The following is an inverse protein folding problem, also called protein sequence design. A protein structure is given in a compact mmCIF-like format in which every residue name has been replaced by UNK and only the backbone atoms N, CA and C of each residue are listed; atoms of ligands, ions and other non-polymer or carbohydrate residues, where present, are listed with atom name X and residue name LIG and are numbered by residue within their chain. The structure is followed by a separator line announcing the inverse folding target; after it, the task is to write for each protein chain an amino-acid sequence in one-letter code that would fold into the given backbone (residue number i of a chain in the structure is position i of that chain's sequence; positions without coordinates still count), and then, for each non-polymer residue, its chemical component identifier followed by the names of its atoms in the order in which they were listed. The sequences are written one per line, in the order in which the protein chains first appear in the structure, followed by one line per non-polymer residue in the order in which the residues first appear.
data_IF_136375435154
#
_entry.id   IF_136375435154
#
_cell.length_a   1.000
_cell.length_b   1.000
_cell.length_c   1.000
_cell.angle_alpha   90.00
_cell.angle_beta   90.00
_cell.angle_gamma   90.00
#
_symmetry.space_group_name_H-M   'P 1'
#
loop_
_entity.id
_entity.type
_entity.pdbx_description
1 polymer ?
#
# COMPACT_ATOMS: atom_id res chain seq x y z
N UNK A 1 5.82 16.96 -2.18
CA UNK A 1 5.37 15.40 -1.53
C UNK A 1 6.74 15.18 -1.80
N UNK A 2 7.34 15.05 0.06
CA UNK A 2 8.90 14.10 0.11
C UNK A 2 8.32 12.81 0.15
N UNK A 3 9.03 12.03 -0.95
CA UNK A 3 8.76 10.61 -1.19
C UNK A 3 10.07 10.01 -0.12
N UNK A 4 9.61 9.79 0.97
CA UNK A 4 10.46 8.64 1.89
C UNK A 4 10.80 7.68 1.78
N UNK A 5 12.52 7.38 0.78
CA UNK A 5 13.14 5.85 1.29
C UNK A 5 13.28 5.65 1.64
N UNK A 6 13.84 4.42 2.32
CA UNK A 6 15.19 3.77 3.52
C UNK A 6 16.25 3.99 2.89
N UNK A 7 17.52 3.76 3.36
CA UNK A 7 18.54 2.85 3.26
C UNK A 7 18.54 2.29 1.69
N UNK A 8 19.08 2.47 0.57
CA UNK A 8 19.21 1.68 -0.80
C UNK A 8 18.20 1.95 -1.78
N UNK A 9 17.05 2.85 -1.63
CA UNK A 9 15.98 3.54 -2.34
C UNK A 9 14.57 2.10 -2.12
N UNK A 10 14.97 1.67 -1.15
CA UNK A 10 13.78 0.25 -0.63
C UNK A 10 12.55 0.88 0.49
N UNK A 11 11.20 0.32 0.36
CA UNK A 11 10.37 0.50 0.84
C UNK A 11 10.31 0.18 2.13
N UNK A 12 9.90 0.81 3.40
CA UNK A 12 10.00 0.92 4.34
C UNK A 12 9.00 -0.24 5.32
N UNK A 13 7.94 -0.63 3.61
CA UNK A 13 6.98 -1.31 4.41
C UNK A 13 7.41 -3.11 3.72
N UNK A 14 7.63 -4.15 4.76
CA UNK A 14 8.13 -4.89 4.49
C UNK A 14 7.05 -6.18 3.94
N UNK A 15 7.00 -6.87 2.84
CA UNK A 15 6.31 -8.10 2.43
C UNK A 15 6.20 -9.22 3.30
N UNK A 16 5.43 -9.38 4.00
CA UNK A 16 5.55 -10.90 5.42
C UNK A 16 5.25 -11.83 4.06
N UNK A 17 4.84 -12.02 3.13
CA UNK A 17 5.17 -13.68 2.49
C UNK A 17 7.04 -13.72 2.27
N UNK A 18 7.83 -12.77 2.30
CA UNK A 18 9.51 -12.68 1.63
C UNK A 18 10.37 -12.38 3.13
N UNK A 19 9.84 -11.59 3.79
CA UNK A 19 10.34 -11.23 5.17
C UNK A 19 11.14 -9.55 4.62
N UNK A 20 11.34 -9.41 3.51
CA UNK A 20 12.01 -7.72 2.58
C UNK A 20 11.18 -7.30 2.71
N UNK A 21 11.93 -5.74 2.20
CA UNK A 21 11.20 -4.68 1.62
C UNK A 21 10.04 -4.96 0.59
N UNK A 22 9.00 -4.39 0.32
CA UNK A 22 7.95 -4.43 -0.65
C UNK A 22 8.58 -4.11 -1.61
N UNK A 23 8.50 -5.20 -3.46
CA UNK A 23 8.87 -4.69 -4.05
C UNK A 23 7.71 -4.98 -5.01
N UNK A 24 6.62 -4.42 -4.67
CA UNK A 24 5.36 -4.50 -5.68
C UNK A 24 5.44 -3.06 -7.00
N UNK A 25 6.20 -2.53 -6.72
CA UNK A 25 6.17 -1.27 -7.68
C UNK A 25 5.25 -0.38 -7.84
N UNK A 26 4.36 -0.67 -6.55
CA UNK A 26 3.71 0.73 -5.73
C UNK A 26 4.33 1.36 -4.97
N UNK A 27 4.79 2.73 -5.20
CA UNK A 27 5.13 3.73 -4.26
C UNK A 27 4.27 4.33 -2.93
N UNK A 28 2.96 4.71 -3.11
CA UNK A 28 1.96 5.53 -2.43
C UNK A 28 0.70 4.30 -2.71
N UNK A 29 -0.12 4.17 -1.71
CA UNK A 29 -1.53 3.81 -2.09
C UNK A 29 -1.98 5.04 -0.86
N UNK A 30 -2.98 5.78 -1.46
CA UNK A 30 -3.92 6.21 -0.45
C UNK A 30 -5.82 5.65 0.05
N UNK A 31 -5.95 6.00 0.86
CA UNK A 31 -7.58 4.92 0.99
C UNK A 31 -8.43 5.91 1.83
N UNK A 32 -9.87 5.92 1.77
CA UNK A 32 -10.99 6.98 2.43
C UNK A 32 -11.77 5.52 2.80
N UNK A 33 -11.86 5.24 4.20
CA UNK A 33 -12.54 4.21 4.75
C UNK A 33 -13.07 5.30 6.12
N UNK A 34 -14.11 4.37 6.84
CA UNK A 34 -15.13 4.73 7.81
C UNK A 34 -14.05 4.85 8.94
N UNK A 35 -13.28 4.61 9.40
CA UNK A 35 -12.00 4.33 9.94
C UNK A 35 -10.54 4.66 9.93
N UNK A 36 -9.73 5.58 10.32
CA UNK A 36 -8.59 5.53 9.97
C UNK A 36 -7.66 4.21 10.14
N UNK A 37 -7.72 3.39 11.21
CA UNK A 37 -7.74 2.34 11.24
C UNK A 37 -7.84 1.24 10.00
N UNK A 38 -8.80 1.26 9.59
CA UNK A 38 -9.23 0.59 8.37
C UNK A 38 -8.00 1.25 6.90
N UNK A 39 -8.73 2.16 6.72
CA UNK A 39 -7.71 2.90 5.93
C UNK A 39 -6.52 2.81 5.95
N UNK A 40 -5.63 2.52 7.09
CA UNK A 40 -4.49 2.22 7.57
C UNK A 40 -4.16 0.92 6.93
N UNK A 41 -4.84 -0.16 7.40
CA UNK A 41 -4.93 -1.31 7.18
C UNK A 41 -5.11 -1.70 5.39
N UNK A 42 -5.82 -1.11 4.66
CA UNK A 42 -6.24 -1.48 3.67
C UNK A 42 -5.21 -0.74 2.69
N UNK A 43 -5.04 0.27 3.01
CA UNK A 43 -3.37 0.57 2.60
C UNK A 43 -2.15 0.43 2.14
N UNK A 44 -2.00 -0.18 3.11
CA UNK A 44 -0.56 -1.08 3.26
C UNK A 44 -1.20 -2.33 2.85
N UNK A 45 -2.00 -3.26 3.31
CA UNK A 45 -2.55 -4.39 2.63
C UNK A 45 -2.47 -4.42 0.65
N UNK A 46 -3.30 -3.10 0.46
CA UNK A 46 -3.20 -2.71 -1.15
C UNK A 46 -1.41 -2.74 -1.90
N UNK A 47 -1.00 -1.97 -1.30
CA UNK A 47 0.42 -1.35 -1.24
C UNK A 47 1.18 -3.03 -1.60
N UNK A 48 1.42 -3.55 -0.81
CA UNK A 48 1.82 -4.78 -0.77
C UNK A 48 1.61 -5.67 -1.91
N UNK A 49 0.15 -5.68 -1.97
CA UNK A 49 -0.45 -6.44 -2.95
C UNK A 49 -0.02 -6.50 -4.64
N UNK A 50 0.34 -4.96 -5.17
CA UNK A 50 0.48 -3.82 -6.33
C UNK A 50 -0.53 -3.97 -6.78
N UNK A 51 -0.12 -3.71 -8.47
CA UNK A 51 -0.76 -2.95 -8.92
C UNK A 51 -2.02 -3.61 -9.89
N UNK A 52 -1.51 -5.10 -9.29
CA UNK A 52 -2.77 -6.46 -10.30
C UNK A 52 -3.85 -5.92 -9.44
N UNK A 53 -3.53 -6.65 -8.22
CA UNK A 53 -3.99 -6.67 -7.31
C UNK A 53 -5.45 -5.87 -6.37
N UNK A 54 -4.17 -5.06 -6.03
CA UNK A 54 -4.64 -3.46 -5.27
C UNK A 54 -6.04 -2.98 -5.48
N UNK A 55 -6.52 -2.85 -7.03
CA UNK A 55 -8.27 -1.71 -7.35
C UNK A 55 -9.08 -2.57 -6.98
N UNK A 56 -8.73 -4.39 -7.17
CA UNK A 56 -9.78 -4.95 -6.86
C UNK A 56 -9.79 -5.28 -5.34
N UNK A 57 -9.13 -5.28 -4.51
CA UNK A 57 -9.08 -5.40 -3.06
C UNK A 57 -9.75 -3.97 -2.72
N UNK A 58 -9.26 -2.69 -2.69
CA UNK A 58 -9.36 -1.63 -2.56
C UNK A 58 -11.00 -1.01 -3.10
N UNK A 59 -11.82 -1.64 -4.39
CA UNK A 59 -12.81 -1.83 -4.40
C UNK A 59 -13.77 -2.34 -4.32
N UNK A 60 -13.13 -4.09 -3.44
CA UNK A 60 -14.25 -4.09 -2.13
C UNK A 60 -13.87 -3.80 -0.92
N UNK A 61 -13.17 -3.26 0.01
CA UNK A 61 -13.21 -2.61 1.11
C UNK A 61 -12.99 -1.33 1.76
N UNK A 62 -13.01 -0.15 0.64
CA UNK A 62 -12.43 0.93 0.67
C UNK A 62 -13.73 2.13 0.19
N UNK A 63 -13.90 3.16 0.86
CA UNK A 63 -14.57 4.37 0.05
C UNK A 63 -14.22 4.67 -1.13
N UNK A 64 -12.99 5.49 -0.95
CA UNK A 64 -12.19 5.80 -2.39
C UNK A 64 -10.65 5.38 -2.07
N UNK A 65 -9.88 5.38 -3.47
CA UNK A 65 -8.83 4.86 -3.63
C UNK A 65 -8.01 5.58 -4.92
N UNK A 66 -6.53 5.69 -4.18
CA UNK A 66 -5.86 5.78 -5.72
C UNK A 66 -4.18 5.82 -5.24
N UNK A 67 -3.23 5.36 -6.28
CA UNK A 67 -1.81 5.04 -5.88
C UNK A 67 -1.05 5.53 -6.95
N UNK A 68 0.07 5.59 -7.09
CA UNK A 68 1.44 6.07 -7.53
C UNK A 68 2.46 4.93 -7.32
#
# INVERSE_FOLDING_TARGET
MRRRRWAGDVHHVIDPRTGRPSDSGLVEVSVIAATAVDAEVIAKTALIAGPVVAPAFCAAHAEAWWWL
#
